data_IF_233006537244
#
_entry.id   IF_233006537244
#
_cell.length_a   1.000
_cell.length_b   1.000
_cell.length_c   1.000
_cell.angle_alpha   90.00
_cell.angle_beta   90.00
_cell.angle_gamma   90.00
#
_symmetry.space_group_name_H-M   'P 1'
#
loop_
_entity.id
_entity.type
_entity.pdbx_description
1 polymer ?
#
# COMPACT_ATOMS: atom_id res chain seq x y z
N UNK A 1 -17.20 6.29 11.04
CA UNK A 1 -16.70 4.57 11.95
C UNK A 1 -15.03 4.99 10.75
N UNK A 2 -14.26 5.10 11.80
CA UNK A 2 -12.74 5.58 11.23
C UNK A 2 -11.99 4.57 10.59
N UNK A 3 -11.61 5.61 9.18
CA UNK A 3 -10.52 4.87 8.27
C UNK A 3 -9.98 3.86 8.97
N UNK A 4 -10.11 2.56 8.80
CA UNK A 4 -9.23 1.77 9.49
C UNK A 4 -8.13 0.75 8.69
N UNK A 5 -6.80 0.80 8.85
CA UNK A 5 -6.17 -0.09 8.10
C UNK A 5 -6.35 -1.55 8.81
N UNK A 6 -6.97 -2.64 8.50
CA UNK A 6 -7.17 -3.87 9.17
C UNK A 6 -6.16 -4.87 8.99
N UNK A 7 -5.30 -5.38 9.23
CA UNK A 7 -4.61 -6.23 9.09
C UNK A 7 -4.98 -7.87 9.53
N UNK A 8 -4.73 -8.55 8.56
CA UNK A 8 -5.33 -9.99 8.39
C UNK A 8 -4.82 -11.62 8.51
N UNK A 9 -3.40 -11.11 8.57
CA UNK A 9 -2.21 -11.97 9.44
C UNK A 9 -3.47 -13.26 9.68
N UNK A 10 -4.11 -13.08 11.07
CA UNK A 10 -4.51 -14.37 11.38
C UNK A 10 -5.81 -14.81 10.46
N UNK A 11 -6.34 -14.35 9.65
CA UNK A 11 -7.46 -14.68 9.02
C UNK A 11 -6.59 -15.75 7.47
N UNK A 12 -5.80 -15.26 6.82
CA UNK A 12 -4.93 -15.66 6.23
C UNK A 12 -3.97 -17.04 6.46
N UNK A 13 -3.39 -16.75 8.15
CA UNK A 13 -2.84 -18.01 8.83
C UNK A 13 -3.88 -19.85 8.86
N UNK A 14 -5.13 -18.56 9.08
CA UNK A 14 -6.27 -20.12 9.51
C UNK A 14 -6.43 -20.70 8.54
N UNK A 15 -6.40 -19.85 7.33
CA UNK A 15 -7.19 -20.22 5.93
C UNK A 15 -6.44 -21.46 5.10
N UNK A 16 -4.85 -21.14 5.60
CA UNK A 16 -3.85 -22.13 5.11
C UNK A 16 -3.22 -23.12 6.05
N UNK A 17 -3.79 -22.86 7.37
CA UNK A 17 -3.53 -24.35 8.46
C UNK A 17 -1.94 -23.70 8.75
N UNK A 18 -1.57 -22.40 8.83
CA UNK A 18 -0.53 -21.77 9.37
C UNK A 18 0.00 -22.05 10.39
N UNK A 19 1.36 -22.75 11.35
CA UNK A 19 1.39 -22.61 12.13
C UNK A 19 2.07 -22.03 12.52
N UNK A 20 1.85 -21.01 13.63
CA UNK A 20 2.71 -19.72 14.11
C UNK A 20 4.15 -20.27 14.42
N UNK A 21 4.15 -21.33 14.97
CA UNK A 21 5.89 -22.00 15.06
C UNK A 21 6.25 -22.09 13.86
N UNK A 22 5.83 -22.49 12.87
CA UNK A 22 6.78 -23.30 11.94
C UNK A 22 6.80 -21.42 10.89
N UNK A 23 5.84 -20.53 10.95
CA UNK A 23 5.93 -19.23 10.11
C UNK A 23 7.56 -18.79 10.99
N UNK A 24 7.38 -18.59 12.24
CA UNK A 24 8.76 -17.57 13.03
C UNK A 24 10.08 -18.50 12.48
N UNK A 25 10.00 -19.92 12.67
CA UNK A 25 11.13 -20.92 11.64
C UNK A 25 11.41 -20.51 10.48
N UNK A 26 10.84 -20.06 9.41
CA UNK A 26 10.94 -19.78 8.15
C UNK A 26 11.22 -18.29 7.82
N UNK A 27 10.61 -17.28 9.07
CA UNK A 27 10.97 -15.79 8.99
C UNK A 27 12.42 -15.52 9.79
N UNK A 28 12.95 -16.70 10.56
CA UNK A 28 13.88 -16.36 10.94
C UNK A 28 13.71 -15.34 12.88
N UNK A 29 12.56 -15.56 13.49
CA UNK A 29 11.68 -14.54 13.91
C UNK A 29 11.70 -15.26 15.72
N UNK A 30 11.46 -14.58 16.53
CA UNK A 30 11.06 -15.28 17.77
C UNK A 30 9.75 -15.59 17.52
N UNK A 31 8.91 -16.50 18.37
CA UNK A 31 7.79 -17.29 18.02
C UNK A 31 6.89 -15.96 18.95
N UNK A 32 7.22 -15.46 20.34
CA UNK A 32 6.77 -14.04 20.68
C UNK A 32 6.26 -13.14 19.63
N UNK A 33 7.29 -12.69 18.48
CA UNK A 33 7.08 -11.40 17.16
C UNK A 33 5.92 -12.08 16.54
N UNK A 34 5.85 -13.64 15.89
CA UNK A 34 4.86 -14.04 14.87
C UNK A 34 4.12 -13.79 16.06
N UNK A 35 3.28 -13.77 16.93
CA UNK A 35 2.29 -13.74 18.23
C UNK A 35 1.67 -12.48 18.35
N UNK A 36 2.62 -11.73 18.47
CA UNK A 36 2.43 -9.91 18.39
C UNK A 36 1.65 -9.31 16.64
N UNK A 37 2.40 -10.30 16.18
CA UNK A 37 1.65 -9.56 14.57
C UNK A 37 0.61 -10.51 14.27
N UNK A 38 -0.05 -11.62 14.91
CA UNK A 38 -1.26 -12.35 14.77
C UNK A 38 -2.09 -11.36 15.31
N UNK A 39 -1.72 -10.81 16.47
CA UNK A 39 -3.12 -10.00 17.50
C UNK A 39 -3.00 -8.67 17.23
N UNK A 40 -1.81 -8.21 16.11
CA UNK A 40 -2.43 -6.92 15.89
C UNK A 40 -3.43 -6.55 15.15
N UNK A 41 -4.18 -5.75 15.41
CA UNK A 41 -5.70 -5.23 15.21
C UNK A 41 -5.74 -4.36 13.72
N UNK A 42 -4.37 -3.57 13.61
CA UNK A 42 -3.84 -2.39 12.67
C UNK A 42 -2.50 -2.93 12.39
N UNK A 43 -2.07 -2.83 11.05
CA UNK A 43 -0.93 -2.99 10.90
C UNK A 43 0.35 -2.92 11.54
N UNK A 44 0.86 -3.21 12.03
CA UNK A 44 2.15 -3.13 12.89
C UNK A 44 3.33 -2.40 12.04
N UNK A 45 4.75 -1.76 12.43
CA UNK A 45 5.84 -1.21 11.66
C UNK A 45 6.16 -2.39 11.33
N UNK A 46 6.14 -2.62 9.81
CA UNK A 46 6.84 -3.53 9.39
C UNK A 46 7.74 -3.02 8.11
N UNK A 47 8.82 -3.23 7.68
CA UNK A 47 9.79 -2.64 6.31
C UNK A 47 9.61 -3.39 5.31
N UNK A 48 9.45 -2.85 4.24
CA UNK A 48 9.24 -3.75 2.72
C UNK A 48 9.88 -4.96 2.77
N UNK A 49 11.53 -5.51 3.17
CA UNK A 49 11.61 -6.56 3.24
C UNK A 49 11.46 -7.19 3.99
N UNK A 50 10.92 -6.86 5.32
CA UNK A 50 10.10 -8.03 6.51
C UNK A 50 9.02 -8.67 6.26
N UNK A 51 8.16 -7.76 4.90
CA UNK A 51 6.53 -8.03 4.22
C UNK A 51 6.98 -8.94 3.09
N UNK A 52 7.79 -8.43 2.09
CA UNK A 52 8.62 -9.65 1.67
C UNK A 52 9.10 -11.26 2.15
N UNK A 53 9.77 -11.00 3.00
CA UNK A 53 9.81 -12.61 4.14
C UNK A 53 9.02 -13.24 4.28
N UNK A 54 7.77 -12.07 5.07
CA UNK A 54 6.69 -12.80 5.19
C UNK A 54 5.66 -13.31 4.15
N UNK A 55 5.53 -12.97 2.97
CA UNK A 55 5.17 -13.38 2.53
C UNK A 55 5.59 -14.62 1.59
N UNK A 56 7.11 -14.79 1.24
CA UNK A 56 7.78 -15.78 0.61
C UNK A 56 7.11 -16.70 1.73
N UNK A 57 7.66 -16.65 3.13
CA UNK A 57 7.13 -17.31 3.89
C UNK A 57 5.92 -18.43 4.06
N UNK A 58 4.51 -17.43 4.22
CA UNK A 58 3.44 -17.72 3.85
C UNK A 58 3.04 -18.58 2.95
N UNK A 59 3.73 -18.51 1.57
CA UNK A 59 3.42 -19.09 0.82
C UNK A 59 4.41 -20.43 0.05
N UNK A 60 5.38 -20.74 1.03
CA UNK A 60 6.33 -21.75 1.37
C UNK A 60 5.87 -22.53 2.15
N UNK A 61 4.64 -22.00 3.20
CA UNK A 61 4.21 -22.99 4.75
C UNK A 61 2.82 -23.46 4.12
N UNK A 62 2.14 -22.73 2.88
CA UNK A 62 0.80 -23.13 2.57
C UNK A 62 0.59 -24.24 2.34
N UNK A 63 -0.46 -25.24 2.34
CA UNK A 63 -0.38 -26.58 1.53
C UNK A 63 -1.74 -25.81 1.20
N UNK A 64 -1.99 -26.51 -0.05
CA UNK A 64 -2.77 -26.58 -1.19
C UNK A 64 -3.52 -24.52 -1.44
N UNK A 65 -2.64 -23.84 -2.20
CA UNK A 65 -2.61 -22.88 -2.66
C UNK A 65 -3.17 -22.62 -3.63
N UNK A 66 -4.17 -22.17 -3.61
CA UNK A 66 -5.39 -21.50 -5.00
C UNK A 66 -4.68 -20.66 -5.38
N UNK A 67 -4.10 -20.35 -4.83
CA UNK A 67 -3.42 -18.99 -5.54
C UNK A 67 -2.58 -18.00 -4.58
N UNK A 68 -1.07 -17.50 -4.66
CA UNK A 68 -0.31 -17.07 -4.34
C UNK A 68 -0.95 -15.53 -3.49
N UNK A 69 -0.08 -15.85 -1.86
CA UNK A 69 -0.29 -15.02 -0.94
C UNK A 69 -0.05 -13.63 -1.33
N UNK A 70 -0.38 -12.58 -1.00
CA UNK A 70 0.70 -11.59 -1.89
C UNK A 70 0.06 -9.96 -0.79
N UNK A 71 0.89 -9.52 0.08
CA UNK A 71 0.49 -8.15 0.41
C UNK A 71 -1.21 -7.38 0.51
N UNK A 72 -1.55 -7.50 -0.24
CA UNK A 72 -3.05 -6.92 -0.50
C UNK A 72 -4.45 -7.96 0.33
N UNK A 73 -3.39 -9.22 0.65
CA UNK A 73 -4.03 -10.26 1.25
C UNK A 73 -4.34 -10.06 2.97
N UNK A 74 -2.98 -9.44 2.97
CA UNK A 74 -2.63 -9.42 4.59
C UNK A 74 -3.62 -8.27 4.98
N UNK A 75 -3.67 -7.17 3.93
CA UNK A 75 -4.02 -5.50 4.77
C UNK A 75 -5.56 -5.35 4.13
N UNK A 76 -6.39 -5.07 4.93
CA UNK A 76 -7.75 -4.49 4.25
C UNK A 76 -8.41 -2.72 4.38
N UNK A 77 -8.44 -2.18 3.51
CA UNK A 77 -8.32 -1.22 3.56
C UNK A 77 -10.20 -0.87 3.35
N UNK A 78 -10.63 0.30 4.24
CA UNK A 78 -11.79 1.05 4.40
C UNK A 78 -12.05 2.50 4.56
N UNK A 79 -11.89 2.78 3.88
CA UNK A 79 -12.50 4.50 3.35
C UNK A 79 -13.20 5.01 4.77
N UNK A 80 -13.52 5.67 5.35
CA UNK A 80 -13.94 6.68 6.07
C UNK A 80 -15.14 7.06 5.45
N UNK A 81 -15.98 7.29 6.30
CA UNK A 81 -17.44 7.79 5.13
C UNK A 81 -17.08 9.44 5.50
N UNK A 82 -16.87 9.85 4.40
CA UNK A 82 -17.25 11.74 4.36
C UNK A 82 -18.08 12.13 5.27
N UNK A 83 -18.41 12.19 6.29
CA UNK A 83 -19.65 12.97 6.81
C UNK A 83 -19.37 14.03 6.00
N UNK A 84 -20.62 14.59 5.45
CA UNK A 84 -20.34 16.15 4.82
C UNK A 84 -20.87 17.02 6.00
N UNK A 85 -19.49 17.29 6.56
CA UNK A 85 -19.83 18.87 7.49
C UNK A 85 -21.20 19.71 6.98
N UNK A 86 -22.09 19.23 8.15
CA UNK A 86 -23.65 20.24 7.61
C UNK A 86 -23.22 21.86 8.34
N UNK A 87 -22.17 22.43 7.97
CA UNK A 87 -22.42 24.09 8.20
C UNK A 87 -21.14 24.74 7.86
N UNK A 88 -20.90 25.05 6.62
CA UNK A 88 -20.45 26.07 5.98
C UNK A 88 -21.71 26.89 4.91
N UNK A 89 -22.11 27.94 5.61
CA UNK A 89 -23.65 28.80 4.80
C UNK A 89 -22.82 29.68 3.59
N UNK A 90 -23.14 29.40 2.41
CA UNK A 90 -22.39 30.06 1.11
C UNK A 90 -22.80 31.48 1.40
N UNK A 91 -21.48 32.29 1.92
CA UNK A 91 -21.23 33.51 2.09
C UNK A 91 -20.34 33.99 1.09
N UNK A 92 -20.63 34.62 0.32
CA UNK A 92 -19.83 35.42 -0.77
C UNK A 92 -18.28 35.14 -0.91
N UNK A 93 -17.65 35.34 -1.08
CA UNK A 93 -16.07 36.33 -1.61
C UNK A 93 -15.79 35.77 -3.47
N UNK A 94 -15.89 36.66 -3.91
CA UNK A 94 -15.32 37.58 -4.72
C UNK A 94 -14.43 36.34 -5.71
N UNK A 95 -14.88 36.58 -7.16
CA UNK A 95 -13.82 36.47 -8.14
C UNK A 95 -13.02 37.66 -8.67
N UNK A 96 -11.98 37.15 -8.14
CA UNK A 96 -10.72 38.24 -9.06
C UNK A 96 -9.87 37.47 -9.70
N UNK A 97 -10.37 37.20 -10.78
CA UNK A 97 -9.43 36.66 -11.87
C UNK A 97 -8.85 37.88 -12.68
N UNK A 98 -8.12 38.53 -12.50
CA UNK A 98 -7.14 39.79 -13.30
C UNK A 98 -6.33 38.55 -13.52
N UNK A 99 -5.96 38.81 -14.91
CA UNK A 99 -5.05 38.57 -16.44
C UNK A 99 -3.26 38.84 -15.32
N UNK A 100 -2.36 37.66 -16.41
CA UNK A 100 -1.31 38.49 -17.21
C UNK A 100 -0.45 37.22 -17.59
N UNK A 101 -0.80 36.67 -18.55
CA UNK A 101 0.25 36.17 -20.00
C UNK A 101 1.67 35.96 -19.65
N UNK A 102 1.80 34.65 -19.73
CA UNK A 102 3.17 34.34 -20.51
C UNK A 102 2.96 33.03 -21.92
N UNK A 103 3.27 33.52 -22.80
CA UNK A 103 3.40 33.35 -24.27
C UNK A 103 3.58 32.13 -24.59
N UNK A 104 3.02 31.32 -25.27
CA UNK A 104 3.15 29.93 -26.15
C UNK A 104 3.60 30.34 -27.15
N UNK A 105 4.67 30.81 -27.77
CA UNK A 105 5.23 30.90 -29.10
C UNK A 105 5.51 29.30 -30.06
N UNK A 106 4.87 28.47 -30.97
CA UNK A 106 4.75 27.16 -31.49
C UNK A 106 6.17 27.02 -32.65
N UNK A 107 6.16 25.54 -32.86
CA UNK A 107 7.11 25.02 -33.79
C UNK A 107 8.91 25.80 -33.41
N UNK A 108 9.89 24.82 -33.91
CA UNK A 108 10.38 23.58 -34.48
C UNK A 108 11.26 23.21 -33.83
N UNK A 109 11.46 21.85 -33.73
CA UNK A 109 12.88 21.12 -33.51
C UNK A 109 13.23 20.01 -34.34
N UNK A 110 13.63 20.86 -35.72
CA UNK A 110 14.46 20.23 -36.48
C UNK A 110 15.81 20.17 -36.40
N UNK A 111 16.73 18.87 -35.62
CA UNK A 111 17.87 18.49 -35.57
C UNK A 111 18.50 17.44 -36.73
N UNK A 112 19.36 18.38 -37.49
CA UNK A 112 20.07 17.85 -38.51
C UNK A 112 21.03 16.63 -38.25
N UNK A 113 20.97 15.70 -38.67
CA UNK A 113 22.02 14.58 -38.64
C UNK A 113 23.31 14.81 -38.79
N UNK A 114 24.45 13.73 -37.91
CA UNK A 114 25.22 13.64 -38.71
C UNK A 114 26.94 14.26 -38.49
N UNK A 115 27.60 14.29 -37.86
CA UNK A 115 28.99 14.00 -38.09
C UNK A 115 30.03 13.03 -37.47
N UNK A 116 30.69 12.34 -38.54
CA UNK A 116 31.31 11.39 -38.57
C UNK A 116 33.08 11.56 -38.26
N UNK A 117 33.37 10.82 -37.70
CA UNK A 117 35.06 10.46 -36.98
C UNK A 117 36.00 10.71 -38.26
N UNK A 118 36.86 11.35 -38.27
CA UNK A 118 38.17 10.95 -38.72
C UNK A 118 39.86 11.47 -38.06
#
# INVERSE_FOLDING_TARGET
>A
MQTLIRWRLKEVMARYDIRAGDLAKAMGVSHNSIANLRKAKTMPRLDGESLNKLCNALNFLAQDLTGEITPIDLISYTKDPVTPTPAETPGETELEQSSQTRKLHSTDNQSPTSLFVA
#
